data_IF_019988704067
#
_entry.id   IF_019988704067
#
_cell.length_a   1.000
_cell.length_b   1.000
_cell.length_c   1.000
_cell.angle_alpha   90.00
_cell.angle_beta   90.00
_cell.angle_gamma   90.00
#
_symmetry.space_group_name_H-M   'P 1'
#
loop_
_entity.id
_entity.type
_entity.pdbx_description
1 polymer ?
#
# COMPACT_ATOMS: atom_id res chain seq x y z
N UNK A 1 28.63 -7.98 -2.94
CA UNK A 1 28.47 -6.58 -3.04
C UNK A 1 27.22 -6.67 -2.53
N UNK A 2 26.88 -5.43 -1.47
CA UNK A 2 25.47 -5.27 -0.49
C UNK A 2 24.73 -4.51 -2.10
N UNK A 3 23.75 -4.92 -2.06
CA UNK A 3 22.21 -4.32 -3.04
C UNK A 3 22.05 -3.26 -2.57
N UNK A 4 21.63 -2.34 -3.19
CA UNK A 4 21.17 -0.69 -2.42
C UNK A 4 19.64 -1.37 -2.26
N UNK A 5 18.93 -0.60 -0.93
CA UNK A 5 17.70 -0.63 -0.47
C UNK A 5 16.89 0.72 -1.14
N UNK A 6 15.97 0.13 -2.01
CA UNK A 6 14.96 1.21 -2.05
C UNK A 6 14.10 1.18 -1.26
N UNK A 7 13.73 2.27 -0.73
CA UNK A 7 12.30 2.40 0.14
C UNK A 7 11.09 3.04 -0.24
N UNK A 8 9.88 2.27 -0.52
CA UNK A 8 8.77 3.10 -1.69
C UNK A 8 7.73 3.23 -0.11
N UNK A 9 6.61 3.87 -0.02
CA UNK A 9 5.98 4.85 0.78
C UNK A 9 4.77 4.07 0.36
N UNK A 10 3.78 3.61 1.51
CA UNK A 10 2.29 3.33 1.24
C UNK A 10 1.66 3.93 2.30
N UNK A 11 0.17 4.34 1.55
CA UNK A 11 -0.66 3.87 2.80
C UNK A 11 -1.82 2.92 2.38
N UNK A 12 -2.38 2.29 3.45
CA UNK A 12 -3.72 1.00 3.19
C UNK A 12 -4.68 1.82 3.86
N UNK A 13 -5.84 1.39 3.48
CA UNK A 13 -7.37 1.24 4.30
C UNK A 13 -7.49 0.06 5.39
N UNK A 14 -6.59 -1.41 5.11
CA UNK A 14 -7.15 -2.04 5.57
C UNK A 14 -5.91 -2.83 6.21
N UNK A 15 -5.72 -3.78 6.84
CA UNK A 15 -4.77 -4.65 7.29
C UNK A 15 -4.61 -5.68 5.95
N UNK A 16 -5.15 -5.91 5.39
CA UNK A 16 -5.15 -7.02 3.84
C UNK A 16 -4.23 -6.26 3.46
N UNK A 17 -4.08 -5.57 2.39
CA UNK A 17 -3.09 -4.52 1.51
C UNK A 17 -1.85 -4.62 2.50
N UNK A 18 -1.97 -4.41 3.67
CA UNK A 18 -0.30 -4.39 4.42
C UNK A 18 0.05 -5.23 4.27
N UNK A 19 -0.66 -6.78 4.87
CA UNK A 19 0.05 -8.31 5.14
C UNK A 19 0.44 -7.83 3.41
N UNK A 20 -0.65 -7.74 2.57
CA UNK A 20 -0.17 -8.27 0.90
C UNK A 20 1.54 -7.90 0.84
N UNK A 21 1.67 -6.15 0.99
CA UNK A 21 2.56 -5.83 1.05
C UNK A 21 4.11 -6.21 1.52
N UNK A 22 3.82 -6.92 3.20
CA UNK A 22 4.56 -7.23 3.49
C UNK A 22 5.22 -8.41 3.34
N UNK A 23 4.61 -9.11 2.43
CA UNK A 23 4.03 -10.71 2.03
C UNK A 23 5.37 -10.07 0.67
N UNK A 24 4.67 -9.19 0.13
CA UNK A 24 5.22 -9.15 -1.42
C UNK A 24 7.14 -8.63 -1.05
N UNK A 25 7.25 -7.76 -0.15
CA UNK A 25 8.35 -7.31 0.32
C UNK A 25 9.62 -8.55 0.40
N UNK A 26 8.64 -9.70 1.05
CA UNK A 26 9.77 -10.49 1.75
C UNK A 26 9.99 -11.63 -0.26
N UNK A 27 9.21 -12.04 -0.25
CA UNK A 27 9.09 -12.47 -1.68
C UNK A 27 10.02 -11.79 -3.13
N UNK A 28 10.28 -10.45 -2.99
CA UNK A 28 11.24 -9.67 -4.08
C UNK A 28 13.03 -9.96 -3.14
N UNK A 29 12.75 -9.61 -1.97
CA UNK A 29 13.94 -9.68 -1.28
C UNK A 29 14.68 -11.06 -1.37
N UNK A 30 13.89 -12.10 -1.40
CA UNK A 30 14.48 -13.26 -1.27
C UNK A 30 15.00 -13.77 -2.87
N UNK A 31 14.31 -13.41 -3.94
CA UNK A 31 14.96 -13.52 -5.30
C UNK A 31 16.03 -13.07 -5.67
N UNK A 32 17.35 -14.01 -5.68
CA UNK A 32 18.83 -13.68 -6.01
C UNK A 32 18.66 -13.10 -7.09
N UNK A 33 18.42 -12.86 -8.19
CA UNK A 33 18.37 -12.24 -9.67
C UNK A 33 18.05 -11.14 -9.37
N UNK A 34 17.36 -10.39 -8.16
CA UNK A 34 17.30 -8.57 -7.52
C UNK A 34 18.52 -7.96 -7.73
N UNK A 35 18.05 -6.87 -8.48
CA UNK A 35 19.40 -5.54 -8.68
C UNK A 35 19.63 -5.18 -7.08
N UNK A 36 18.34 -5.21 -6.38
CA UNK A 36 18.03 -4.04 -5.01
C UNK A 36 17.16 -4.79 -4.74
N UNK A 37 17.28 -4.30 -2.45
CA UNK A 37 16.47 -5.01 -1.88
C UNK A 37 15.26 -3.56 -2.35
N UNK A 38 14.03 -4.64 -1.62
CA UNK A 38 12.76 -3.08 -1.04
C UNK A 38 12.80 -3.25 -0.23
N UNK A 39 11.86 -1.78 0.59
CA UNK A 39 11.39 -1.90 1.70
C UNK A 39 10.27 -1.27 1.45
N UNK A 40 9.36 -2.19 1.74
CA UNK A 40 8.01 -0.99 1.70
C UNK A 40 7.28 -0.67 3.08
N UNK A 41 7.47 1.20 2.79
CA UNK A 41 6.58 1.69 4.51
C UNK A 41 5.41 1.87 4.25
N UNK A 42 4.40 0.45 4.60
CA UNK A 42 3.04 0.40 4.38
C UNK A 42 2.48 0.92 5.65
N UNK A 43 1.60 2.04 5.97
CA UNK A 43 0.64 2.20 7.11
C UNK A 43 -0.51 2.16 6.82
N UNK A 44 -1.44 1.62 8.14
CA UNK A 44 -2.59 1.95 7.84
C UNK A 44 -3.27 2.63 8.45
N UNK A 45 -3.28 4.18 7.22
CA UNK A 45 -3.97 5.18 7.69
C UNK A 45 -4.88 5.46 6.31
N UNK A 46 -6.06 5.54 6.30
CA UNK A 46 -7.05 6.23 5.46
C UNK A 46 -7.40 7.76 4.89
N UNK A 47 -6.25 8.22 5.78
CA UNK A 47 -6.17 9.95 5.36
C UNK A 47 -5.19 9.93 5.06
N UNK A 48 -4.89 10.58 3.96
CA UNK A 48 -3.51 10.78 3.45
C UNK A 48 -3.16 12.13 4.10
N UNK A 49 -3.87 13.09 4.28
CA UNK A 49 -3.26 14.12 5.37
C UNK A 49 -2.70 13.97 6.42
N UNK A 50 -3.20 13.08 6.99
CA UNK A 50 -2.59 12.14 8.86
C UNK A 50 -1.30 11.78 8.36
N UNK A 51 -1.37 10.61 7.30
CA UNK A 51 0.12 10.13 6.33
C UNK A 51 1.06 11.07 6.21
N UNK A 52 0.57 12.23 5.24
CA UNK A 52 1.99 13.11 4.91
C UNK A 52 2.25 13.90 6.18
N UNK A 53 1.38 14.07 7.19
CA UNK A 53 2.01 14.55 8.20
C UNK A 53 2.88 14.02 9.12
N UNK A 54 2.56 12.61 9.28
CA UNK A 54 3.59 11.68 10.06
C UNK A 54 5.17 11.67 9.42
N UNK A 55 5.17 11.97 8.43
CA UNK A 55 6.47 11.57 7.49
C UNK A 55 7.34 13.21 7.64
N UNK A 56 8.86 12.35 8.06
CA UNK A 56 9.33 13.43 7.71
C UNK A 56 9.92 13.48 6.73
N UNK A 57 10.15 14.67 5.84
CA UNK A 57 10.84 15.00 4.67
C UNK A 57 11.45 15.52 4.81
N UNK A 58 13.09 14.85 4.38
CA UNK A 58 14.49 15.07 3.90
C UNK A 58 14.37 15.73 2.27
N UNK A 59 13.49 15.08 1.73
CA UNK A 59 13.80 14.62 0.16
C UNK A 59 12.52 14.80 -0.18
N UNK A 60 12.06 14.99 -1.65
CA UNK A 60 10.93 14.24 -2.34
C UNK A 60 10.21 13.08 -2.37
N UNK A 61 9.55 12.87 -2.14
CA UNK A 61 9.03 11.29 -1.46
C UNK A 61 7.36 11.32 -2.46
N UNK A 62 7.43 9.94 -3.07
CA UNK A 62 6.60 9.91 -3.62
C UNK A 62 5.45 8.75 -2.53
N UNK A 63 4.12 8.81 -2.32
CA UNK A 63 3.40 7.83 -1.43
C UNK A 63 2.30 7.46 -2.67
N UNK A 64 2.10 6.21 -2.61
CA UNK A 64 1.06 5.48 -3.27
C UNK A 64 0.00 5.38 -1.78
N UNK A 65 -1.40 5.61 -2.49
CA UNK A 65 -2.42 5.38 -1.19
C UNK A 65 -3.53 4.10 -1.74
N UNK A 66 -3.11 3.36 -1.50
CA UNK A 66 -4.13 2.01 -1.70
C UNK A 66 -5.43 2.15 -1.19
N UNK A 67 -6.80 2.30 -2.16
CA UNK A 67 -7.95 2.63 -1.42
C UNK A 67 -8.88 1.55 -1.62
N UNK A 68 -9.83 1.32 -1.11
CA UNK A 68 -10.56 -0.22 -1.64
C UNK A 68 -11.85 0.50 -2.19
N UNK A 69 -11.77 0.18 -3.14
CA UNK A 69 -12.73 0.12 -3.99
C UNK A 69 -13.94 -0.77 -3.97
N UNK A 70 -14.95 -1.23 -3.89
CA UNK A 70 -15.71 -2.43 -3.71
C UNK A 70 -16.59 -1.92 -4.78
N UNK A 71 -17.64 -0.91 -4.76
CA UNK A 71 -19.00 -0.59 -5.59
C UNK A 71 -19.09 0.54 -5.98
N UNK A 72 -19.78 0.86 -7.33
CA UNK A 72 -20.12 2.28 -7.25
C UNK A 72 -21.48 2.94 -6.62
N UNK A 73 -21.87 2.40 -5.77
CA UNK A 73 -22.33 2.83 -4.55
C UNK A 73 -22.32 4.31 -4.42
N UNK A 74 -23.40 5.07 -4.10
CA UNK A 74 -22.92 6.49 -3.69
C UNK A 74 -22.53 6.79 -2.37
N UNK A 75 -22.22 5.91 -1.34
CA UNK A 75 -21.19 5.87 0.12
C UNK A 75 -19.72 5.74 -0.79
N UNK A 76 -19.44 4.85 -1.55
CA UNK A 76 -18.21 3.95 -1.82
C UNK A 76 -17.52 5.41 -2.96
N UNK A 77 -18.42 5.93 -4.12
CA UNK A 77 -18.06 7.19 -4.65
C UNK A 77 -17.89 8.09 -3.70
N UNK A 78 -18.85 8.48 -2.87
CA UNK A 78 -18.20 9.86 -2.11
C UNK A 78 -16.82 9.64 -0.96
N UNK A 79 -16.65 8.58 -0.72
CA UNK A 79 -15.53 8.20 0.04
C UNK A 79 -14.35 8.40 -0.52
N UNK A 80 -14.13 7.71 -1.68
CA UNK A 80 -13.03 7.97 -3.01
C UNK A 80 -13.27 9.46 -3.12
N UNK A 81 -13.87 9.97 -3.29
CA UNK A 81 -13.74 11.48 -3.79
C UNK A 81 -13.46 12.30 -2.38
N UNK A 82 -13.39 11.96 -1.07
CA UNK A 82 -13.41 12.46 0.13
C UNK A 82 -11.48 12.02 -0.20
N UNK A 83 -11.22 10.97 -0.42
CA UNK A 83 -10.00 10.51 -0.52
C UNK A 83 -8.89 10.98 -1.53
N UNK A 84 -9.73 11.69 -2.67
CA UNK A 84 -8.94 12.68 -3.93
C UNK A 84 -8.59 13.78 -3.21
N UNK A 85 -9.60 14.59 -2.72
CA UNK A 85 -9.64 15.69 -2.28
C UNK A 85 -8.48 15.81 -1.29
N UNK A 86 -8.81 14.65 -0.16
CA UNK A 86 -7.40 14.74 0.46
C UNK A 86 -6.05 14.46 0.09
N UNK A 87 -5.89 14.01 -1.16
CA UNK A 87 -4.69 13.97 -1.52
C UNK A 87 -3.69 14.75 -2.32
N UNK A 88 -4.65 15.77 -2.62
CA UNK A 88 -4.51 16.88 -3.41
C UNK A 88 -4.55 18.22 -2.41
N UNK A 89 -5.19 18.12 -1.13
CA UNK A 89 -4.29 18.74 0.04
C UNK A 89 -2.95 18.38 0.53
N UNK A 90 -3.15 17.22 0.78
CA UNK A 90 -1.72 16.90 1.40
C UNK A 90 -0.56 17.13 0.18
N UNK A 91 -0.48 17.23 -0.68
CA UNK A 91 0.41 17.78 -1.79
C UNK A 91 0.59 18.81 -1.65
N UNK A 92 -0.63 19.80 -1.15
CA UNK A 92 -0.32 21.32 -1.27
C UNK A 92 0.31 21.62 0.15
N UNK A 93 0.65 20.81 1.35
CA UNK A 93 1.20 21.54 2.44
C UNK A 93 2.38 21.95 2.59
N UNK A 94 2.80 22.23 0.94
CA UNK A 94 4.64 22.85 0.86
C UNK A 94 5.49 21.72 1.43
N UNK A 95 4.94 20.33 1.71
CA UNK A 95 5.86 18.91 2.03
C UNK A 95 5.87 18.75 0.34
N UNK A 96 7.30 18.49 0.03
CA UNK A 96 7.48 17.74 -1.28
C UNK A 96 7.23 16.28 -1.21
N UNK A 97 5.81 15.51 -1.23
CA UNK A 97 5.07 14.95 -1.15
C UNK A 97 4.35 14.83 -2.24
N UNK A 98 4.40 14.24 -3.39
CA UNK A 98 3.47 13.34 -4.57
C UNK A 98 2.81 12.38 -3.90
N UNK A 99 1.60 12.20 -4.55
CA UNK A 99 0.40 11.18 -3.63
C UNK A 99 0.06 11.08 -5.32
N UNK A 100 0.37 9.02 -5.69
CA UNK A 100 -0.05 8.73 -6.38
C UNK A 100 -1.44 7.49 -5.81
N UNK A 101 -2.46 7.41 -6.52
CA UNK A 101 -3.41 6.58 -6.00
C UNK A 101 -3.18 5.11 -6.61
N UNK A 102 -3.61 4.23 -5.89
CA UNK A 102 -3.69 2.93 -6.57
C UNK A 102 -5.23 2.61 -5.55
N UNK A 103 -5.97 1.36 -5.69
CA UNK A 103 -7.15 0.62 -5.36
C UNK A 103 -6.87 -1.14 -5.12
N UNK A 104 -7.45 -1.10 -4.47
CA UNK A 104 -7.87 -2.62 -4.04
C UNK A 104 -9.12 -2.80 -4.60
N UNK A 105 -10.04 -3.87 -4.70
CA UNK A 105 -11.40 -4.12 -5.15
C UNK A 105 -11.22 -5.63 -4.67
N UNK A 106 -12.76 -6.54 -4.71
CA UNK A 106 -12.99 -7.79 -4.13
C UNK A 106 -12.30 -9.19 -5.19
N UNK A 107 -11.51 -8.67 -5.99
CA UNK A 107 -10.99 -9.48 -6.71
C UNK A 107 -9.69 -9.63 -6.40
N UNK A 108 -9.00 -8.59 -5.82
CA UNK A 108 -7.73 -8.64 -4.94
C UNK A 108 -7.60 -9.75 -4.20
N UNK A 109 -8.77 -9.42 -2.94
CA UNK A 109 -8.91 -10.38 -1.72
C UNK A 109 -9.12 -11.86 -2.30
N UNK A 110 -10.18 -12.02 -3.56
CA UNK A 110 -10.45 -13.44 -3.69
C UNK A 110 -9.01 -14.27 -4.47
N UNK A 111 -8.35 -12.96 -5.23
CA UNK A 111 -7.23 -13.57 -5.79
C UNK A 111 -6.06 -14.42 -4.59
N UNK A 112 -5.68 -13.40 -3.65
CA UNK A 112 -5.44 -13.88 -2.51
C UNK A 112 -5.65 -15.27 -1.68
N UNK A 113 -6.79 -15.28 -1.45
CA UNK A 113 -7.34 -16.28 -1.07
C UNK A 113 -7.29 -17.70 -2.28
N UNK A 114 -7.28 -17.55 -3.41
CA UNK A 114 -7.25 -18.45 -4.30
C UNK A 114 -5.64 -18.68 -4.72
N UNK A 115 -4.75 -17.84 -4.26
CA UNK A 115 -3.35 -18.11 -4.48
C UNK A 115 -2.84 -18.35 -3.03
N UNK A 116 -3.64 -18.55 -2.25
CA UNK A 116 -2.67 -19.47 -0.69
C UNK A 116 -3.10 -21.18 -1.57
N UNK A 117 -2.26 -21.60 -2.04
CA UNK A 117 -2.06 -23.18 -2.16
C UNK A 117 -3.03 -23.81 -1.58
N UNK A 118 -3.39 -23.59 -0.52
CA UNK A 118 -4.52 -24.34 0.03
C UNK A 118 -5.30 -23.62 0.93
N UNK A 119 -6.56 -23.32 0.24
CA UNK A 119 -7.13 -22.22 1.28
C UNK A 119 -8.23 -23.13 2.31
N UNK A 120 -8.19 -24.50 2.30
CA UNK A 120 -8.82 -25.41 2.70
C UNK A 120 -8.23 -26.89 3.53
N UNK A 121 -6.62 -26.37 3.68
CA UNK A 121 -5.48 -27.56 4.03
C UNK A 121 -5.70 -27.45 5.42
N UNK A 122 -5.48 -28.60 6.27
CA UNK A 122 -5.73 -28.43 7.75
C UNK A 122 -4.13 -27.82 7.95
N UNK A 123 -4.44 -26.85 9.07
CA UNK A 123 -2.59 -25.95 9.59
C UNK A 123 -1.86 -27.08 10.06
N UNK A 124 -0.55 -27.50 8.80
CA UNK A 124 0.51 -28.39 9.28
C UNK A 124 1.27 -27.82 10.17
N UNK A 125 1.31 -27.83 11.36
CA UNK A 125 2.25 -26.71 12.12
C UNK A 125 4.39 -27.44 11.52
N UNK A 126 5.08 -26.26 11.89
CA UNK A 126 6.39 -27.03 11.48
C UNK A 126 7.26 -27.99 12.46
#
# INVERSE_FOLDING_TARGET
MRKENHTFYFSVEGETEKWYLEWLQKIINLDPATAFKVKFDSKIQKNPLARAKQITIIEKIEITHIFDYESSDPVHQKAFQTTLDRMKQSEKLGKAIKYNLGYSNFTFELWMVLHMMDCNGPLTNP
#
